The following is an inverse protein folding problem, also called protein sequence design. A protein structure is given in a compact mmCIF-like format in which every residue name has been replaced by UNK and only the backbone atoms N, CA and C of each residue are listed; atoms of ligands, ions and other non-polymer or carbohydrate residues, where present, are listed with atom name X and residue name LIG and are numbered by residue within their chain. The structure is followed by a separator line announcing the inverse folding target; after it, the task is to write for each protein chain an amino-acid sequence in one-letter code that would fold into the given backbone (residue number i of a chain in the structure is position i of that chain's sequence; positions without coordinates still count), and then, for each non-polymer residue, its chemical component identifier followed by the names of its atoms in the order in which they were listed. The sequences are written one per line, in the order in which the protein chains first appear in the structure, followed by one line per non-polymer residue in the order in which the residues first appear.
data_IF_998328303017
#
_entry.id   IF_998328303017
#
_cell.length_a   1.000
_cell.length_b   1.000
_cell.length_c   1.000
_cell.angle_alpha   90.00
_cell.angle_beta   90.00
_cell.angle_gamma   90.00
#
_symmetry.space_group_name_H-M   'P 1'
#
loop_
_entity.id
_entity.type
_entity.pdbx_description
1 polymer ?
#
# COMPACT_ATOMS: atom_id res chain seq x y z
N UNK A 1 17.24 -21.19 -26.45
CA UNK A 1 16.41 -20.23 -26.96
C UNK A 1 15.80 -20.30 -25.71
N UNK A 2 16.40 -19.54 -24.40
CA UNK A 2 15.55 -18.69 -23.06
C UNK A 2 15.08 -17.34 -23.73
N UNK A 3 13.65 -17.77 -23.46
CA UNK A 3 11.98 -17.08 -23.54
C UNK A 3 12.57 -16.02 -22.57
N UNK A 4 13.24 -15.04 -22.40
CA UNK A 4 13.43 -13.75 -21.39
C UNK A 4 12.05 -13.25 -21.94
N UNK A 5 11.37 -13.56 -20.59
CA UNK A 5 10.01 -12.56 -20.66
C UNK A 5 10.30 -11.02 -20.36
N UNK A 6 9.70 -10.43 -21.23
CA UNK A 6 10.43 -8.85 -20.76
C UNK A 6 10.27 -8.39 -19.42
N UNK A 7 10.39 -7.71 -18.55
CA UNK A 7 10.30 -7.27 -17.26
C UNK A 7 9.32 -6.45 -17.05
N UNK A 8 8.53 -7.30 -16.62
CA UNK A 8 7.30 -6.31 -15.94
C UNK A 8 8.09 -5.39 -15.45
N UNK A 9 7.92 -4.09 -15.66
CA UNK A 9 8.16 -2.73 -14.72
C UNK A 9 7.04 -3.02 -14.23
N UNK A 10 7.11 -3.45 -12.95
CA UNK A 10 6.80 -3.41 -11.51
C UNK A 10 7.22 -1.73 -10.81
N UNK A 11 7.50 -0.81 -10.93
CA UNK A 11 8.19 -0.11 -10.33
C UNK A 11 7.54 0.71 -9.09
N UNK A 12 7.76 0.21 -7.75
CA UNK A 12 7.45 0.81 -6.84
C UNK A 12 8.36 0.85 -5.59
N UNK A 13 8.26 2.26 -5.25
CA UNK A 13 9.61 2.23 -3.76
C UNK A 13 11.10 2.40 -4.47
N UNK A 14 11.76 1.52 -3.98
CA UNK A 14 12.90 1.53 -4.48
C UNK A 14 13.50 0.49 -5.75
N UNK A 15 12.59 0.18 -6.35
CA UNK A 15 12.65 -0.09 -7.56
C UNK A 15 13.26 -1.94 -8.08
N UNK A 16 13.97 -2.30 -6.60
CA UNK A 16 15.05 -3.22 -6.24
C UNK A 16 15.28 -3.56 -5.65
N UNK A 17 14.67 -4.84 -4.77
CA UNK A 17 15.40 -4.87 -3.49
C UNK A 17 16.23 -6.61 -3.89
N UNK A 18 17.20 -6.82 -3.29
CA UNK A 18 17.99 -7.77 -3.68
C UNK A 18 17.85 -8.63 -2.25
N UNK A 19 17.39 -10.08 -2.59
CA UNK A 19 17.74 -11.17 -1.40
C UNK A 19 19.42 -11.47 -0.99
N UNK A 20 19.44 -11.18 0.19
CA UNK A 20 20.67 -11.77 1.28
C UNK A 20 19.62 -13.00 1.50
N UNK A 21 21.10 -13.88 2.07
CA UNK A 21 20.54 -14.95 2.82
C UNK A 21 20.97 -16.60 2.27
N UNK A 22 20.65 -17.35 2.68
CA UNK A 22 20.30 -19.04 2.04
C UNK A 22 18.74 -18.71 1.29
N UNK A 23 19.38 -19.50 0.01
CA UNK A 23 18.41 -19.73 -0.92
C UNK A 23 17.28 -20.67 -0.21
N UNK A 24 16.26 -20.87 -0.02
CA UNK A 24 15.55 -21.92 0.48
C UNK A 24 13.95 -21.18 0.12
N UNK A 25 13.09 -22.16 -0.43
CA UNK A 25 11.91 -21.74 -0.89
C UNK A 25 11.18 -20.90 0.19
N UNK A 26 11.30 -21.10 1.82
CA UNK A 26 11.12 -20.38 2.68
C UNK A 26 11.41 -18.95 2.77
N UNK A 27 13.11 -19.02 2.78
CA UNK A 27 13.04 -17.67 2.67
C UNK A 27 12.91 -16.99 1.76
N UNK A 28 12.42 -17.31 0.52
CA UNK A 28 12.44 -16.40 -0.96
C UNK A 28 10.85 -16.42 -0.68
N UNK A 29 10.17 -17.18 -0.17
CA UNK A 29 8.99 -16.47 0.35
C UNK A 29 8.11 -15.78 0.85
N UNK A 30 9.21 -15.88 2.23
CA UNK A 30 8.91 -14.30 2.75
C UNK A 30 9.73 -13.12 2.30
N UNK A 31 11.09 -13.07 1.40
CA UNK A 31 11.19 -12.15 0.83
C UNK A 31 10.44 -11.02 0.12
N UNK A 32 9.53 -12.63 -0.86
CA UNK A 32 8.75 -11.94 -1.98
C UNK A 32 7.48 -11.15 -1.03
N UNK A 33 7.03 -11.68 -0.12
CA UNK A 33 5.83 -11.58 0.75
C UNK A 33 5.95 -10.27 1.58
N UNK A 34 7.67 -9.86 2.19
CA UNK A 34 7.70 -8.90 2.34
C UNK A 34 8.23 -7.15 1.61
N UNK A 35 8.67 -7.50 0.29
CA UNK A 35 8.62 -6.73 -0.61
C UNK A 35 7.65 -6.43 -2.19
N UNK A 36 6.77 -7.35 -2.04
CA UNK A 36 5.54 -7.03 -2.98
C UNK A 36 5.06 -6.19 -3.13
N UNK A 37 4.56 -5.70 -2.03
CA UNK A 37 3.49 -4.33 -1.55
C UNK A 37 4.49 -3.54 -1.28
N UNK A 38 3.53 -2.42 -2.38
CA UNK A 38 4.27 -1.26 -1.85
C UNK A 38 4.49 -0.26 -0.39
N UNK A 39 4.93 0.64 -0.10
CA UNK A 39 4.87 1.07 1.10
C UNK A 39 3.77 1.87 1.88
N UNK A 40 2.72 2.14 0.68
CA UNK A 40 1.52 2.86 0.69
C UNK A 40 1.03 2.37 -0.89
N UNK A 41 -0.34 1.94 -0.37
CA UNK A 41 -1.09 1.16 -1.06
C UNK A 41 -2.81 1.94 -1.35
N UNK A 42 -3.04 2.33 -2.23
CA UNK A 42 -4.57 2.91 -2.87
C UNK A 42 -5.74 1.42 -2.14
N UNK A 43 -6.25 1.79 -1.51
CA UNK A 43 -7.33 1.25 -1.39
C UNK A 43 -8.40 1.06 -2.89
N UNK A 44 -9.02 0.32 -3.37
CA UNK A 44 -9.12 -0.14 -4.56
C UNK A 44 -9.84 -1.56 -4.35
N UNK A 45 -11.04 -1.83 -5.21
CA UNK A 45 -11.63 -3.32 -5.38
C UNK A 45 -10.75 -4.40 -5.63
N UNK A 46 -9.36 -3.96 -6.25
CA UNK A 46 -8.32 -4.69 -6.86
C UNK A 46 -7.13 -4.83 -5.75
N UNK A 47 -7.16 -4.11 -4.63
CA UNK A 47 -5.92 -3.82 -3.81
C UNK A 47 -6.45 -4.53 -2.69
N UNK A 48 -7.60 -4.48 -2.24
CA UNK A 48 -8.77 -4.82 -0.51
C UNK A 48 -8.39 -6.83 -0.89
N UNK A 49 -8.21 -7.75 -1.67
CA UNK A 49 -8.07 -8.77 -1.57
C UNK A 49 -6.52 -9.08 -1.21
N UNK A 50 -5.77 -8.13 -1.39
CA UNK A 50 -4.38 -8.13 -0.76
C UNK A 50 -4.01 -7.51 0.56
N UNK A 51 -4.66 -6.71 0.79
CA UNK A 51 -4.22 -5.94 2.04
C UNK A 51 -5.11 -6.54 2.72
N UNK A 52 -6.26 -7.27 2.56
CA UNK A 52 -7.07 -8.44 4.00
C UNK A 52 -6.65 -9.82 4.14
N UNK A 53 -5.77 -10.27 2.84
CA UNK A 53 -5.06 -11.79 2.47
C UNK A 53 -3.54 -11.53 3.20
N UNK A 54 -3.40 -10.00 3.08
CA UNK A 54 -1.77 -10.37 3.84
C UNK A 54 -2.00 -10.52 5.13
N UNK A 55 -0.34 -11.03 5.74
CA UNK A 55 0.27 -11.10 7.27
C UNK A 55 -0.05 -10.04 8.02
N UNK A 56 0.36 -8.68 7.92
CA UNK A 56 0.02 -7.63 8.60
C UNK A 56 -0.95 -7.07 8.62
N UNK A 57 -1.00 -7.46 10.16
CA UNK A 57 -2.66 -7.12 10.95
C UNK A 57 -3.17 -5.69 10.90
N UNK A 58 -1.96 -5.38 10.99
CA UNK A 58 -1.95 -3.35 11.90
C UNK A 58 -1.72 -3.05 10.56
N UNK A 59 -3.04 -2.30 10.74
CA UNK A 59 -2.99 -1.01 9.12
C UNK A 59 -3.27 0.75 10.16
N UNK A 60 -2.73 1.25 9.10
CA UNK A 60 -2.79 3.10 8.83
C UNK A 60 -3.43 3.38 7.75
N UNK A 61 -4.80 3.97 7.77
CA UNK A 61 -5.71 4.57 7.01
C UNK A 61 -5.43 6.09 6.93
N UNK A 62 -5.14 6.23 5.71
CA UNK A 62 -5.22 7.93 5.61
C UNK A 62 -6.43 8.21 4.61
N UNK A 63 -7.52 8.87 4.86
CA UNK A 63 -8.85 9.26 4.07
C UNK A 63 -8.29 10.57 2.99
N UNK A 64 -7.73 10.32 1.86
CA UNK A 64 -7.37 11.60 1.39
C UNK A 64 -8.02 11.18 0.16
N UNK A 65 -9.25 12.69 0.07
CA UNK A 65 -9.98 13.01 -1.17
C UNK A 65 -8.64 13.21 -2.06
N UNK A 66 -8.77 13.23 -3.51
CA UNK A 66 -8.44 13.40 -4.72
C UNK A 66 -8.63 14.88 -5.08
N UNK A 67 -9.52 15.72 -4.74
CA UNK A 67 -10.19 17.12 -4.62
C UNK A 67 -9.30 17.96 -3.86
N UNK A 68 -8.42 17.17 -2.78
CA UNK A 68 -8.44 18.23 -1.74
C UNK A 68 -6.44 19.20 -2.61
N UNK A 69 -6.46 20.02 -1.83
CA UNK A 69 -5.30 20.91 -2.18
C UNK A 69 -3.97 20.02 -1.63
N UNK A 70 -3.18 20.61 -2.59
CA UNK A 70 -1.58 19.77 -1.86
C UNK A 70 -1.94 18.07 -1.65
N UNK A 71 -2.78 17.32 -2.12
CA UNK A 71 -2.55 15.70 -2.37
C UNK A 71 -1.42 15.23 -2.14
N UNK A 72 -0.60 15.57 -3.08
CA UNK A 72 0.76 14.94 -3.66
C UNK A 72 1.89 15.36 -2.30
N UNK A 73 1.77 16.39 -1.55
CA UNK A 73 2.20 16.89 -0.49
C UNK A 73 2.16 15.79 0.97
N UNK A 74 0.61 15.49 1.09
CA UNK A 74 -0.19 15.35 1.89
C UNK A 74 0.17 13.23 1.83
N UNK A 75 0.40 13.37 0.47
CA UNK A 75 0.85 11.52 0.35
C UNK A 75 1.95 10.63 0.22
N UNK A 76 3.01 12.26 0.41
CA UNK A 76 4.50 11.92 0.04
C UNK A 76 4.65 12.40 1.89
N UNK A 77 4.11 13.00 2.58
CA UNK A 77 4.44 12.90 4.05
C UNK A 77 3.65 11.26 4.90
N UNK A 78 2.79 10.93 4.15
CA UNK A 78 2.31 9.47 4.65
C UNK A 78 3.36 8.38 4.34
N UNK A 79 3.94 8.48 2.95
CA UNK A 79 4.90 7.87 2.15
C UNK A 79 5.86 7.86 3.31
N UNK A 80 6.74 9.11 3.72
CA UNK A 80 7.66 9.45 4.53
C UNK A 80 7.50 8.68 6.03
N UNK A 81 6.57 8.37 6.57
CA UNK A 81 5.97 7.88 7.71
C UNK A 81 5.86 6.41 7.52
N UNK A 82 5.75 5.96 6.24
CA UNK A 82 5.59 4.50 6.35
C UNK A 82 7.06 3.51 6.53
N UNK A 83 8.01 4.46 5.91
CA UNK A 83 9.26 4.08 5.58
C UNK A 83 9.99 3.45 7.27
N UNK A 84 9.42 3.65 8.24
CA UNK A 84 9.71 3.56 9.53
C UNK A 84 8.98 2.18 10.10
N UNK A 85 7.99 2.12 9.34
CA UNK A 85 7.13 0.87 9.71
C UNK A 85 6.98 0.02 8.94
N UNK A 86 7.72 -0.06 7.62
CA UNK A 86 7.94 -1.21 6.79
C UNK A 86 7.88 -3.16 7.34
N UNK A 87 7.01 -3.04 7.09
CA UNK A 87 6.79 -5.07 7.33
C UNK A 87 5.89 -4.98 9.03
N UNK A 88 5.43 -4.15 9.69
CA UNK A 88 4.97 -3.77 10.99
C UNK A 88 3.80 -3.23 11.04
N UNK A 89 3.58 -2.36 9.94
CA UNK A 89 2.61 -1.69 9.49
C UNK A 89 1.88 -1.21 8.34
N UNK A 90 0.62 -1.76 8.11
CA UNK A 90 0.40 -1.80 5.94
C UNK A 90 0.17 -0.19 6.09
N UNK A 91 0.30 0.70 5.52
CA UNK A 91 0.30 2.32 5.20
C UNK A 91 -0.84 2.12 4.01
N UNK A 92 -2.22 2.43 3.75
CA UNK A 92 -3.41 2.73 3.15
C UNK A 92 -3.83 4.06 2.88
N UNK A 93 -4.30 4.45 1.66
CA UNK A 93 -4.59 5.89 1.64
C UNK A 93 -6.01 5.12 0.48
N UNK A 94 -6.87 5.97 1.22
CA UNK A 94 -8.31 6.37 0.43
C UNK A 94 -8.87 7.04 0.09
N UNK A 95 -9.40 7.12 -1.47
CA UNK A 95 -9.83 8.41 -2.15
C UNK A 95 -11.38 8.33 -1.42
N UNK A 96 -11.79 8.91 -0.35
CA UNK A 96 -12.90 9.46 0.47
C UNK A 96 -13.98 10.20 -0.48
N UNK A 97 -13.53 10.67 -1.50
CA UNK A 97 -14.47 11.61 -2.69
C UNK A 97 -15.30 10.19 -3.41
N UNK A 98 -14.37 9.16 -3.25
CA UNK A 98 -14.87 8.24 -4.44
C UNK A 98 -16.46 7.27 -3.58
N UNK A 99 -17.74 7.68 -4.28
CA UNK A 99 -18.51 6.68 -3.83
C UNK A 99 -18.67 5.24 -3.49
N UNK A 100 -17.57 4.55 -4.25
CA UNK A 100 -17.35 2.93 -3.69
C UNK A 100 -16.76 2.82 -1.94
N UNK A 101 -16.41 4.15 -2.07
CA UNK A 101 -15.96 4.09 -0.64
C UNK A 101 -16.65 4.47 0.72
N UNK A 102 -17.79 5.40 0.60
CA UNK A 102 -18.79 5.84 1.66
C UNK A 102 -18.65 4.80 2.57
N UNK A 103 -18.97 3.35 2.39
CA UNK A 103 -19.03 2.53 3.00
C UNK A 103 -18.00 2.71 4.17
N UNK A 104 -16.77 2.67 4.10
CA UNK A 104 -15.80 2.62 4.73
C UNK A 104 -15.94 3.78 5.58
N UNK A 105 -16.06 4.71 5.19
CA UNK A 105 -15.66 6.39 5.75
C UNK A 105 -16.85 5.80 6.78
N UNK A 106 -18.28 5.47 6.67
CA UNK A 106 -19.14 4.91 7.52
C UNK A 106 -18.64 4.45 8.81
N UNK A 107 -18.11 2.61 8.58
CA UNK A 107 -17.13 2.30 9.28
C UNK A 107 -16.37 2.77 10.46
N UNK A 108 -15.50 3.31 9.89
CA UNK A 108 -14.76 4.65 10.77
C UNK A 108 -15.30 5.76 11.09
N UNK A 109 -16.80 5.93 10.90
CA UNK A 109 -17.33 7.17 11.51
C UNK A 109 -17.30 8.31 11.45
N UNK A 110 -16.64 8.42 9.68
CA UNK A 110 -16.07 10.08 9.46
C UNK A 110 -16.91 10.12 8.40
N UNK A 111 -17.24 11.51 8.42
CA UNK A 111 -17.64 12.23 6.65
C UNK A 111 -16.50 12.67 6.10
N UNK A 112 -17.25 12.99 5.18
CA UNK A 112 -16.42 13.20 3.47
C UNK A 112 -15.76 14.57 4.25
N UNK A 113 -16.20 15.23 4.68
CA UNK A 113 -15.85 17.04 5.06
C UNK A 113 -14.97 16.94 6.52
N UNK A 114 -14.84 15.60 7.01
CA UNK A 114 -13.55 15.51 7.81
C UNK A 114 -12.52 14.86 7.51
N UNK A 115 -12.68 14.96 5.92
CA UNK A 115 -11.50 14.47 5.56
C UNK A 115 -10.55 15.64 4.79
N UNK A 116 -9.40 15.84 4.81
CA UNK A 116 -8.49 14.38 5.34
C UNK A 116 -8.20 14.31 7.03
N UNK A 117 -7.73 12.87 7.21
CA UNK A 117 -7.75 12.26 7.79
C UNK A 117 -6.92 11.12 8.44
#
# INVERSE_FOLDING_TARGET
METRLPPRNIQFDEGRNNFEGEVTKENLLDFIKHNQLPLVIEFTEQTAPKIFGGEIKTHILLFLPKSVSDYDGKLSNFKTAAESFKGKILFIFIDSDHTDNQRILEFFGLKKEECPA
#
